data_IF_779445054124
#
_entry.id   IF_779445054124
#
_cell.length_a   1.000
_cell.length_b   1.000
_cell.length_c   1.000
_cell.angle_alpha   90.00
_cell.angle_beta   90.00
_cell.angle_gamma   90.00
#
_symmetry.space_group_name_H-M   'P 1'
#
loop_
_entity.id
_entity.type
_entity.pdbx_description
1 polymer ?
#
# COMPACT_ATOMS: atom_id res chain seq x y z
N UNK A 1 -23.52 0.14 4.98
CA UNK A 1 -22.71 1.14 4.52
C UNK A 1 -22.02 0.83 3.61
N UNK A 2 -22.17 1.91 2.54
CA UNK A 2 -21.42 1.50 1.31
C UNK A 2 -19.92 2.19 1.36
N UNK A 3 -18.98 1.43 1.11
CA UNK A 3 -17.07 2.05 0.60
C UNK A 3 -16.83 1.78 -0.84
N UNK A 4 -16.11 2.97 -1.01
CA UNK A 4 -16.00 3.39 -2.28
C UNK A 4 -14.32 3.41 -2.55
N UNK A 5 -13.44 3.11 -3.47
CA UNK A 5 -12.03 3.49 -3.48
C UNK A 5 -12.05 4.38 -5.05
N UNK A 6 -11.42 5.35 -4.95
CA UNK A 6 -11.42 6.06 -6.03
C UNK A 6 -10.34 5.96 -7.05
N UNK A 7 -9.29 5.30 -6.58
CA UNK A 7 -8.07 4.91 -7.44
C UNK A 7 -7.41 3.87 -6.06
N UNK A 8 -7.42 3.12 -7.01
CA UNK A 8 -6.17 1.82 -6.65
C UNK A 8 -5.25 2.33 -6.59
N UNK A 9 -4.28 2.23 -5.57
CA UNK A 9 -2.65 1.92 -5.65
C UNK A 9 -1.99 3.86 -6.30
N UNK A 10 -2.42 4.58 -5.58
CA UNK A 10 -2.14 6.07 -6.30
C UNK A 10 -0.47 6.24 -6.39
N UNK A 11 0.10 5.95 -4.86
CA UNK A 11 1.62 5.88 -4.78
C UNK A 11 2.09 4.82 -6.12
N UNK A 12 1.61 3.71 -5.74
CA UNK A 12 2.62 2.40 -6.44
C UNK A 12 2.98 2.89 -8.10
N UNK A 13 1.28 3.49 -8.71
CA UNK A 13 0.75 3.31 -9.92
C UNK A 13 1.87 4.65 -10.45
N UNK A 14 2.39 5.72 -9.54
CA UNK A 14 2.99 6.86 -10.29
C UNK A 14 4.06 6.70 -9.75
N UNK A 15 4.44 6.11 -9.07
CA UNK A 15 6.34 5.33 -8.18
C UNK A 15 6.70 5.07 -10.12
N UNK A 16 5.47 3.96 -10.14
CA UNK A 16 5.83 3.24 -11.39
C UNK A 16 5.95 3.81 -12.88
N UNK A 17 5.12 4.40 -12.80
CA UNK A 17 4.92 5.18 -14.24
C UNK A 17 6.12 6.70 -14.26
N UNK A 18 6.43 7.22 -13.09
CA UNK A 18 6.79 8.71 -13.09
C UNK A 18 8.26 8.59 -12.58
N UNK A 19 8.50 7.15 -11.62
CA UNK A 19 10.20 7.44 -11.37
C UNK A 19 10.96 6.17 -11.67
N UNK A 20 10.27 4.63 -11.68
CA UNK A 20 10.80 3.63 -11.91
C UNK A 20 11.27 3.25 -13.54
N UNK A 21 9.92 3.38 -14.28
CA UNK A 21 9.26 3.70 -15.95
C UNK A 21 9.09 1.97 -16.12
N UNK A 22 8.46 1.69 -15.16
CA UNK A 22 7.89 0.09 -15.30
C UNK A 22 6.65 0.01 -15.85
N UNK A 23 5.94 1.64 -15.65
CA UNK A 23 4.62 0.91 -16.50
C UNK A 23 4.16 2.52 -17.15
N UNK A 24 3.48 2.38 -18.47
CA UNK A 24 3.03 3.26 -18.99
C UNK A 24 2.93 4.64 -18.34
N UNK A 25 3.46 5.63 -18.85
CA UNK A 25 3.92 6.37 -19.79
C UNK A 25 5.99 5.91 -20.12
N UNK A 26 6.13 5.17 -19.23
CA UNK A 26 7.45 4.76 -18.66
C UNK A 26 8.56 6.27 -18.80
N UNK A 27 7.81 7.35 -17.53
CA UNK A 27 9.22 8.38 -17.82
C UNK A 27 9.52 7.63 -16.41
N UNK A 28 10.95 8.50 -15.92
CA UNK A 28 11.69 7.98 -14.91
C UNK A 28 12.01 9.31 -14.53
N UNK A 29 12.76 9.54 -13.17
CA UNK A 29 13.32 10.56 -12.40
C UNK A 29 12.41 11.08 -11.25
N UNK A 30 13.02 11.57 -10.17
CA UNK A 30 12.20 12.31 -8.96
C UNK A 30 10.96 13.73 -9.64
N UNK A 31 11.68 14.33 -10.98
CA UNK A 31 11.11 15.66 -11.64
C UNK A 31 9.62 14.97 -12.23
N UNK A 32 10.08 13.52 -12.85
CA UNK A 32 8.31 13.16 -13.34
C UNK A 32 7.21 12.61 -12.64
N UNK A 33 7.96 12.24 -11.32
CA UNK A 33 7.05 11.36 -10.20
C UNK A 33 5.99 12.74 -9.50
N UNK A 34 7.13 13.83 -9.68
CA UNK A 34 6.13 14.83 -9.12
C UNK A 34 5.62 15.39 -9.70
N UNK A 35 5.60 15.63 -11.12
CA UNK A 35 4.76 16.43 -12.22
C UNK A 35 3.52 15.44 -12.28
N UNK A 36 3.72 13.63 -12.35
CA UNK A 36 2.64 12.92 -12.27
C UNK A 36 1.85 12.50 -11.06
N UNK A 37 2.43 13.27 -9.77
CA UNK A 37 1.41 13.78 -8.44
C UNK A 37 0.59 14.87 -8.80
N UNK A 38 1.56 15.76 -9.28
CA UNK A 38 1.00 17.34 -9.45
C UNK A 38 -0.42 17.62 -10.48
N UNK A 39 0.05 16.46 -11.56
CA UNK A 39 -1.10 16.19 -12.33
C UNK A 39 -2.26 15.57 -12.11
N UNK A 40 -2.06 14.65 -11.06
CA UNK A 40 -3.04 13.39 -10.79
C UNK A 40 -3.89 13.79 -9.53
N UNK A 41 -3.10 14.16 -8.30
CA UNK A 41 -3.68 14.41 -7.11
C UNK A 41 -5.02 15.15 -6.86
N UNK A 42 -4.62 16.32 -7.87
CA UNK A 42 -5.75 17.33 -7.68
C UNK A 42 -7.16 16.81 -8.65
N UNK A 43 -7.38 16.01 -9.09
CA UNK A 43 -8.12 15.28 -10.03
C UNK A 43 -8.69 14.18 -8.94
N UNK A 44 -8.33 13.46 -7.87
CA UNK A 44 -8.55 12.87 -6.78
C UNK A 44 -8.98 13.73 -5.74
N UNK A 45 -8.61 14.38 -5.43
CA UNK A 45 -9.31 15.75 -3.83
C UNK A 45 -10.80 15.90 -4.70
N UNK A 46 -10.65 16.62 -6.21
CA UNK A 46 -11.84 16.99 -6.31
C UNK A 46 -12.63 15.66 -6.65
N UNK A 47 -12.27 14.45 -6.89
CA UNK A 47 -13.53 13.74 -6.86
C UNK A 47 -13.72 13.08 -5.78
N UNK A 48 -13.18 12.90 -4.44
CA UNK A 48 -13.28 12.82 -3.23
C UNK A 48 -14.37 14.00 -2.60
N UNK A 49 -14.28 15.38 -2.63
CA UNK A 49 -15.22 16.22 -2.60
C UNK A 49 -16.39 16.30 -3.30
N UNK A 50 -16.41 16.02 -4.48
CA UNK A 50 -17.63 15.13 -5.33
C UNK A 50 -18.58 14.04 -4.63
N UNK A 51 -17.56 13.51 -4.13
CA UNK A 51 -17.94 11.79 -3.80
C UNK A 51 -18.95 12.08 -2.58
N UNK A 52 -18.33 12.90 -1.70
CA UNK A 52 -19.26 13.15 -0.14
C UNK A 52 -20.27 14.18 -0.37
N UNK A 53 -20.39 15.07 -1.34
CA UNK A 53 -21.43 16.03 -1.88
C UNK A 53 -22.75 15.09 -2.20
N UNK A 54 -22.66 13.83 -2.96
CA UNK A 54 -23.14 12.50 -3.94
C UNK A 54 -23.56 11.48 -2.76
N UNK A 55 -22.91 10.93 -1.96
CA UNK A 55 -22.69 10.28 -0.84
C UNK A 55 -22.81 10.20 0.40
N UNK A 56 -22.78 11.32 1.10
CA UNK A 56 -23.04 11.55 2.36
C UNK A 56 -22.92 10.76 3.12
N UNK A 57 -23.27 9.18 3.61
CA UNK A 57 -23.11 8.18 4.68
C UNK A 57 -21.87 7.38 4.17
N UNK A 58 -21.62 7.28 2.64
CA UNK A 58 -20.54 6.43 1.73
C UNK A 58 -19.09 6.86 2.53
N UNK A 59 -18.19 5.88 2.61
CA UNK A 59 -16.97 6.13 3.32
C UNK A 59 -15.78 6.20 1.70
N UNK A 60 -14.68 7.54 1.96
CA UNK A 60 -13.88 6.48 0.24
C UNK A 60 -12.96 6.03 1.33
N UNK A 61 -12.39 4.77 0.49
CA UNK A 61 -11.12 3.60 1.15
C UNK A 61 -9.70 4.42 0.52
N UNK A 62 -9.21 4.83 0.72
CA UNK A 62 -7.70 5.29 0.13
C UNK A 62 -6.74 3.93 0.05
N UNK A 63 -6.90 2.77 -1.64
CA UNK A 63 -5.82 1.97 -1.41
C UNK A 63 -4.05 2.34 -1.85
N UNK A 64 -3.81 2.00 -0.71
CA UNK A 64 -2.06 1.83 -1.47
C UNK A 64 -1.09 0.91 -0.49
N UNK A 65 -0.10 0.46 -1.71
CA UNK A 65 1.17 -0.53 -1.12
C UNK A 65 1.15 -0.08 0.76
N UNK A 66 1.37 -1.27 1.37
CA UNK A 66 1.90 -1.13 2.87
C UNK A 66 3.25 -1.70 2.63
N UNK A 67 4.29 -0.69 2.09
CA UNK A 67 5.43 -1.04 2.30
C UNK A 67 6.30 -0.54 3.48
N UNK A 68 7.72 -1.66 3.63
CA UNK A 68 8.39 -1.18 4.49
C UNK A 68 10.00 -1.45 3.42
N UNK A 69 11.21 -1.09 4.03
CA UNK A 69 12.24 -1.03 3.62
C UNK A 69 13.50 -1.12 4.18
N UNK A 70 14.61 -1.67 4.09
CA UNK A 70 15.31 -1.66 4.61
C UNK A 70 16.76 -1.86 4.08
N UNK A 71 18.05 -1.75 4.60
CA UNK A 71 19.54 -1.65 4.12
C UNK A 71 20.61 -2.59 4.69
N UNK A 72 21.38 -3.17 3.60
CA UNK A 72 22.30 -4.31 4.15
C UNK A 72 23.63 -3.53 3.74
N UNK A 73 23.68 -2.28 3.60
CA UNK A 73 24.99 -1.60 3.95
C UNK A 73 24.96 0.04 4.19
N UNK A 74 25.73 0.97 4.06
CA UNK A 74 25.41 2.14 4.61
C UNK A 74 24.86 3.16 3.53
N UNK A 75 24.91 2.39 2.20
CA UNK A 75 24.49 3.09 1.46
C UNK A 75 22.76 2.87 0.55
N UNK A 76 22.63 1.26 1.32
CA UNK A 76 21.08 0.70 1.00
C UNK A 76 20.31 1.50 2.29
N UNK A 77 20.91 1.37 3.67
CA UNK A 77 20.21 2.46 4.20
C UNK A 77 19.92 3.51 4.79
N UNK A 78 20.66 4.90 3.88
CA UNK A 78 19.90 5.76 3.76
C UNK A 78 19.57 5.83 2.44
N UNK A 79 19.15 4.79 1.05
CA UNK A 79 18.40 4.68 0.79
C UNK A 79 16.72 4.29 0.84
N UNK A 80 16.73 3.42 1.72
CA UNK A 80 15.86 2.51 2.36
C UNK A 80 15.17 3.72 3.59
N UNK A 81 15.87 4.42 4.35
CA UNK A 81 15.33 5.60 4.93
C UNK A 81 14.42 6.64 4.44
N UNK A 82 15.11 6.89 3.19
CA UNK A 82 14.20 7.88 2.23
C UNK A 82 13.28 7.42 1.77
N UNK A 83 13.05 6.03 1.21
CA UNK A 83 12.42 5.14 0.91
C UNK A 83 10.81 4.94 1.59
N UNK A 84 11.13 4.95 3.14
CA UNK A 84 10.26 4.46 4.17
C UNK A 84 9.45 6.39 4.36
N UNK A 85 9.83 7.04 3.76
CA UNK A 85 9.83 8.58 4.34
C UNK A 85 8.75 8.51 2.66
N UNK A 86 8.72 8.10 1.35
CA UNK A 86 8.68 8.24 0.15
C UNK A 86 7.34 7.58 -0.13
N UNK A 87 7.14 6.44 0.88
CA UNK A 87 6.11 6.03 1.00
C UNK A 87 4.72 6.48 1.63
N UNK A 88 5.01 7.62 1.79
CA UNK A 88 3.82 8.55 2.65
C UNK A 88 3.42 9.51 1.36
N UNK A 89 4.15 9.63 0.74
CA UNK A 89 4.45 10.82 0.08
C UNK A 89 2.69 11.50 -0.50
N UNK A 90 2.34 10.66 -1.42
CA UNK A 90 1.15 10.51 -2.43
C UNK A 90 -0.08 10.91 -0.91
N UNK A 91 -0.49 9.97 -0.11
CA UNK A 91 -1.08 10.21 0.99
C UNK A 91 -1.07 11.54 1.54
N UNK A 92 0.15 11.91 1.85
CA UNK A 92 0.52 13.62 2.54
C UNK A 92 -0.01 14.28 1.94
N UNK A 93 0.16 14.58 0.82
CA UNK A 93 0.19 15.27 -0.20
C UNK A 93 -1.21 15.17 -0.54
N UNK A 94 -1.76 14.51 -0.89
CA UNK A 94 -3.48 14.11 -0.98
C UNK A 94 -3.88 14.73 0.08
N UNK A 95 -4.00 14.74 1.32
CA UNK A 95 -4.04 15.23 2.64
C UNK A 95 -3.87 16.39 3.48
N UNK A 96 -3.25 17.03 2.43
CA UNK A 96 -2.32 18.54 2.61
C UNK A 96 -1.50 18.48 3.37
N UNK A 97 -1.49 17.45 4.19
CA UNK A 97 -0.18 17.30 5.92
C UNK A 97 1.34 17.68 4.96
N UNK A 98 1.67 17.70 3.93
CA UNK A 98 3.10 18.17 3.31
C UNK A 98 3.91 16.85 3.35
N UNK A 99 5.28 17.19 3.79
CA UNK A 99 6.40 16.35 4.02
C UNK A 99 7.20 17.32 4.61
N UNK A 100 8.98 16.45 5.10
CA UNK A 100 9.66 17.73 6.13
C UNK A 100 10.43 17.94 4.64
N UNK A 101 10.82 19.47 4.44
CA UNK A 101 11.71 19.94 3.61
C UNK A 101 13.28 19.34 3.91
N UNK A 102 13.34 19.40 5.21
CA UNK A 102 14.91 19.01 5.57
C UNK A 102 14.90 17.79 5.63
N UNK A 103 14.30 16.55 5.51
CA UNK A 103 14.44 15.00 5.14
C UNK A 103 15.58 15.12 4.19
N UNK A 104 15.79 13.99 3.85
CA UNK A 104 16.53 13.00 3.01
C UNK A 104 15.74 13.14 1.64
N UNK A 105 14.14 12.81 1.41
CA UNK A 105 13.51 12.94 0.07
C UNK A 105 13.49 14.12 0.46
N UNK A 106 13.01 15.31 1.36
CA UNK A 106 13.10 16.87 1.00
C UNK A 106 13.70 16.97 0.39
N UNK A 107 15.21 16.82 0.79
CA UNK A 107 15.82 17.98 -0.13
C UNK A 107 16.65 17.05 -1.64
N UNK A 108 16.18 15.83 -1.88
CA UNK A 108 15.81 15.28 -3.62
C UNK A 108 15.04 15.57 -4.17
N UNK A 109 13.77 16.18 -3.51
CA UNK A 109 12.82 16.65 -3.66
C UNK A 109 12.51 17.99 -4.29
N UNK A 110 13.44 18.89 -3.46
CA UNK A 110 13.86 20.21 -3.80
C UNK A 110 13.94 20.52 -5.27
N UNK A 111 15.42 20.53 -5.91
CA UNK A 111 15.24 20.44 -7.29
C UNK A 111 14.32 19.75 -8.60
N UNK A 112 13.20 18.43 -8.15
CA UNK A 112 12.59 18.01 -8.88
C UNK A 112 11.26 19.06 -8.34
N UNK A 113 11.35 19.92 -8.32
CA UNK A 113 10.04 20.96 -7.91
C UNK A 113 9.09 20.58 -6.87
N UNK A 114 9.30 19.45 -5.90
CA UNK A 114 8.79 19.10 -4.83
C UNK A 114 7.81 19.94 -4.03
N UNK A 115 8.23 21.35 -4.22
CA UNK A 115 7.16 22.58 -3.26
C UNK A 115 6.08 22.68 -4.14
N UNK A 116 6.02 22.65 -4.93
CA UNK A 116 4.50 22.02 -5.56
C UNK A 116 3.26 21.21 -5.09
N UNK A 117 3.96 20.11 -5.02
CA UNK A 117 3.00 19.10 -3.52
C UNK A 117 2.11 19.88 -2.05
N UNK A 118 2.88 20.77 -1.87
CA UNK A 118 2.71 21.36 -0.70
C UNK A 118 1.47 22.42 -1.03
N UNK A 119 1.32 22.72 -1.85
CA UNK A 119 0.23 23.87 -2.42
C UNK A 119 -1.52 22.97 -3.12
N UNK A 120 -1.32 21.78 -3.22
CA UNK A 120 -2.12 20.45 -3.93
C UNK A 120 -3.51 21.09 -2.77
N UNK A 121 -4.45 20.79 -3.61
CA UNK A 121 -6.07 20.67 -2.96
C UNK A 121 -5.93 19.70 -2.38
N UNK A 122 -6.42 19.55 -0.84
CA UNK A 122 -6.78 18.47 -0.16
C UNK A 122 -7.78 17.71 -0.30
N UNK A 123 -7.70 16.59 -0.12
CA UNK A 123 -9.24 15.68 -0.21
C UNK A 123 -9.06 15.14 1.33
N UNK A 124 -10.03 13.74 1.15
CA UNK A 124 -10.54 13.29 2.40
C UNK A 124 -10.36 11.79 2.11
N UNK A 125 -9.55 10.85 3.47
CA UNK A 125 -9.95 9.56 3.60
C UNK A 125 -10.31 9.13 4.34
N UNK A 126 -11.64 8.12 4.34
CA UNK A 126 -12.42 7.83 5.61
C UNK A 126 -11.77 6.38 5.55
N UNK A 127 -11.04 5.67 5.51
CA UNK A 127 -10.70 4.10 5.23
C UNK A 127 -8.92 4.00 4.53
N UNK A 128 -8.05 3.70 5.17
CA UNK A 128 -6.69 3.39 5.00
C UNK A 128 -7.01 2.11 4.58
N UNK A 129 -6.83 1.63 3.26
CA UNK A 129 -6.84 0.04 2.48
C UNK A 129 -5.20 -0.22 2.11
N UNK A 130 -4.56 -0.84 2.98
CA UNK A 130 -3.35 -1.44 2.78
C UNK A 130 -3.35 -2.18 1.72
N UNK A 131 -2.60 -2.64 0.87
CA UNK A 131 -2.13 -3.23 0.25
C UNK A 131 -1.26 -4.45 0.38
N UNK A 132 -0.72 -5.50 0.84
CA UNK A 132 0.19 -6.02 1.73
C UNK A 132 0.55 -7.60 0.78
N UNK A 133 1.37 -7.51 0.31
CA UNK A 133 2.21 -8.81 0.14
C UNK A 133 3.84 -8.82 0.19
N UNK A 134 4.15 -10.24 0.85
CA UNK A 134 5.84 -10.22 0.77
C UNK A 134 6.65 -9.19 0.24
N UNK A 135 6.62 -8.83 -1.42
CA UNK A 135 7.11 -8.02 -1.64
C UNK A 135 6.95 -6.34 -1.63
N UNK A 136 5.95 -5.98 -0.59
CA UNK A 136 6.15 -4.98 -0.30
C UNK A 136 7.03 -4.07 0.85
N UNK A 137 8.21 -5.32 0.70
CA UNK A 137 9.58 -5.19 1.27
C UNK A 137 10.52 -5.32 0.69
N UNK A 138 11.22 -4.00 0.90
CA UNK A 138 12.43 -4.87 -0.31
C UNK A 138 13.43 -4.23 1.05
N UNK A 139 14.92 -4.60 0.25
CA UNK A 139 16.34 -4.65 0.71
C UNK A 139 17.11 -4.06 -0.25
N UNK A 140 17.46 -3.01 0.21
CA UNK A 140 18.22 -2.15 -0.55
C UNK A 140 20.26 -2.41 -0.17
N UNK A 141 21.09 -2.10 -1.24
CA UNK A 141 22.80 -1.97 -0.99
C UNK A 141 22.92 -1.41 -1.98
N UNK A 142 24.42 -1.36 -2.32
CA UNK A 142 24.97 -1.42 -3.36
C UNK A 142 24.52 -1.57 -4.73
N UNK A 143 24.12 -3.08 -4.78
CA UNK A 143 23.98 -3.51 -5.76
C UNK A 143 22.44 -3.45 -6.09
N UNK A 144 21.62 -2.51 -5.63
CA UNK A 144 20.18 -2.49 -6.35
C UNK A 144 19.37 -2.59 -4.62
N UNK A 145 17.99 -2.57 -5.10
CA UNK A 145 16.60 -3.12 -4.22
C UNK A 145 16.71 -4.55 -4.69
N UNK A 146 16.20 -5.58 -3.65
CA UNK A 146 15.92 -6.61 -3.57
C UNK A 146 14.65 -7.29 -2.73
N UNK A 147 13.40 -7.54 -3.27
CA UNK A 147 12.35 -8.07 -2.34
C UNK A 147 12.11 -9.89 -2.27
N UNK A 148 11.60 -10.53 -1.58
CA UNK A 148 11.71 -10.03 -0.34
C UNK A 148 12.66 -9.30 0.58
N UNK A 149 12.93 -8.66 1.32
CA UNK A 149 13.98 -8.12 2.80
C UNK A 149 14.12 -9.43 3.32
N UNK A 150 15.71 -9.52 3.56
CA UNK A 150 15.66 -10.74 4.66
C UNK A 150 15.64 -10.36 6.38
N UNK A 151 14.92 -9.01 6.19
CA UNK A 151 14.75 -8.55 7.93
C UNK A 151 13.23 -7.80 7.93
N UNK A 152 12.30 -8.85 7.27
CA UNK A 152 10.83 -8.34 6.99
C UNK A 152 10.12 -7.61 8.40
N UNK A 153 9.79 -6.60 8.72
CA UNK A 153 8.81 -6.12 10.30
C UNK A 153 7.66 -6.63 9.55
N UNK A 154 6.77 -7.40 10.95
CA UNK A 154 5.57 -7.42 10.63
C UNK A 154 4.50 -7.24 10.45
N UNK A 155 3.91 -7.75 9.81
CA UNK A 155 2.47 -6.51 9.08
C UNK A 155 1.88 -5.63 10.33
N UNK A 156 1.58 -6.13 11.58
CA UNK A 156 1.22 -5.73 12.79
C UNK A 156 2.27 -4.27 12.91
N UNK A 157 3.31 -4.11 13.16
CA UNK A 157 3.97 -3.31 12.92
C UNK A 157 3.95 -2.21 12.06
N UNK A 158 3.88 -2.94 10.98
CA UNK A 158 3.46 -1.99 9.38
C UNK A 158 2.13 -1.18 9.79
N UNK A 159 0.99 -1.63 9.95
CA UNK A 159 0.19 -1.29 10.18
C UNK A 159 -0.49 -0.33 11.18
N UNK A 160 0.55 -0.29 12.01
CA UNK A 160 0.63 0.45 13.44
C UNK A 160 1.30 1.73 12.46
N UNK A 161 2.28 1.54 12.27
CA UNK A 161 3.21 2.82 11.49
C UNK A 161 2.06 3.89 10.78
N UNK A 162 1.33 3.07 9.90
CA UNK A 162 0.30 4.27 9.15
C UNK A 162 -0.80 4.31 10.26
N UNK A 163 -0.94 3.84 11.01
CA UNK A 163 -2.46 4.04 11.80
C UNK A 163 -2.14 5.29 12.85
N UNK A 164 -0.97 5.30 13.23
CA UNK A 164 -0.21 6.60 14.43
C UNK A 164 -0.12 7.37 13.42
N UNK A 165 0.57 7.51 11.96
CA UNK A 165 0.74 8.62 11.54
C UNK A 165 -0.71 9.37 11.00
N UNK A 166 -2.23 8.61 10.94
CA UNK A 166 -3.35 8.97 9.96
C UNK A 166 -4.36 9.37 10.68
N UNK A 167 -4.09 8.57 12.15
CA UNK A 167 -5.31 8.03 13.20
C UNK A 167 -6.21 7.38 12.48
N UNK A 168 -6.43 7.02 11.37
CA UNK A 168 -7.84 6.40 10.71
C UNK A 168 -8.00 4.96 10.30
N UNK A 169 -9.06 4.63 10.90
CA UNK A 169 -9.57 3.22 10.68
C UNK A 169 -8.66 2.38 9.17
N UNK A 170 -8.38 1.38 9.31
CA UNK A 170 -7.26 0.40 8.84
C UNK A 170 -8.45 -0.65 8.06
N UNK A 171 -7.70 -0.99 6.73
CA UNK A 171 -8.37 -2.37 6.25
C UNK A 171 -6.93 -2.91 5.52
N UNK A 172 -7.00 -4.18 5.57
CA UNK A 172 -5.93 -4.95 4.09
C UNK A 172 -6.80 -5.32 3.39
N UNK A 173 -6.35 -4.57 1.99
CA UNK A 173 -7.47 -4.36 0.97
C UNK A 173 -7.03 -4.83 0.12
N UNK A 174 -6.02 -5.53 -0.16
CA UNK A 174 -5.56 -7.06 -1.20
C UNK A 174 -4.06 -7.60 0.18
N UNK A 175 -3.97 -9.04 -0.20
CA UNK A 175 -3.26 -9.67 -0.32
C UNK A 175 -2.87 -11.14 -0.67
N UNK A 176 -2.00 -11.58 -0.87
CA UNK A 176 -1.82 -13.00 -1.32
C UNK A 176 -0.33 -13.02 -1.43
N UNK A 177 -0.18 -15.08 -1.84
CA UNK A 177 0.85 -15.35 -2.12
C UNK A 177 0.30 -16.43 -3.51
N UNK A 178 1.66 -16.60 -3.97
CA UNK A 178 1.51 -17.53 -5.48
C UNK A 178 2.15 -18.63 -4.65
N UNK A 179 2.12 -19.57 -4.99
CA UNK A 179 2.82 -21.51 -4.34
C UNK A 179 1.18 -22.31 -4.63
N UNK A 180 1.39 -23.47 -3.90
CA UNK A 180 0.46 -24.30 -3.22
C UNK A 180 -0.81 -23.89 -2.52
N UNK A 181 -1.79 -24.72 -2.16
CA UNK A 181 -2.82 -24.02 -1.54
C UNK A 181 -2.43 -24.11 0.11
N UNK A 182 -1.33 -24.88 0.21
CA UNK A 182 -0.69 -25.39 1.64
C UNK A 182 0.01 -23.57 2.05
N UNK A 183 0.58 -22.88 0.70
CA UNK A 183 1.10 -21.80 0.76
C UNK A 183 0.13 -20.65 1.65
N UNK A 184 -0.34 -20.72 0.45
CA UNK A 184 -1.88 -19.48 0.21
C UNK A 184 -2.90 -20.10 1.99
N UNK A 185 -2.87 -21.10 2.69
CA UNK A 185 -3.55 -21.11 3.38
C UNK A 185 -2.36 -20.77 4.69
N UNK A 186 -1.00 -21.05 4.95
CA UNK A 186 -0.33 -20.64 5.70
C UNK A 186 0.24 -18.96 5.83
N UNK A 187 0.39 -18.56 4.49
CA UNK A 187 -0.19 -16.82 4.48
C UNK A 187 -1.33 -16.54 4.23
N UNK A 188 -2.58 -16.91 4.69
CA UNK A 188 -3.65 -16.13 5.20
C UNK A 188 -3.98 -16.31 6.92
N UNK A 189 -3.64 -17.58 7.27
CA UNK A 189 -3.42 -17.55 8.91
C UNK A 189 -2.27 -16.39 8.97
N UNK A 190 -0.85 -16.53 8.44
CA UNK A 190 0.08 -15.47 8.90
C UNK A 190 -0.49 -13.66 9.01
N UNK A 191 -1.21 -13.35 7.97
CA UNK A 191 -2.09 -12.19 7.76
C UNK A 191 -3.05 -11.90 9.21
N UNK A 192 -4.22 -12.78 9.17
CA UNK A 192 -4.84 -12.84 10.10
C UNK A 192 -4.22 -12.59 11.50
N UNK A 193 -3.44 -13.29 11.97
CA UNK A 193 -3.38 -13.24 12.94
C UNK A 193 -2.22 -12.10 13.48
N UNK A 194 -1.73 -11.55 12.13
CA UNK A 194 -0.93 -10.02 12.06
C UNK A 194 -2.21 -9.02 12.33
N UNK A 195 -3.38 -9.10 11.86
CA UNK A 195 -4.79 -7.79 11.70
C UNK A 195 -4.86 -7.92 13.29
N UNK A 196 -5.27 -9.07 13.93
CA UNK A 196 -5.59 -9.57 14.92
C UNK A 196 -5.05 -8.97 16.45
N UNK A 197 -3.32 -9.49 15.91
CA UNK A 197 -2.26 -8.90 16.93
C UNK A 197 -2.28 -6.72 16.19
N UNK A 198 -2.68 -6.14 15.84
CA UNK A 198 -2.60 -5.02 15.43
C UNK A 198 -4.03 -4.04 16.09
N UNK A 199 -4.91 -5.41 16.16
CA UNK A 199 -6.13 -4.50 16.59
C UNK A 199 -6.21 -4.41 18.38
N UNK A 200 -5.49 -5.55 19.13
CA UNK A 200 -4.84 -5.75 20.09
C UNK A 200 -4.42 -4.44 20.56
N UNK A 201 -3.32 -3.79 19.72
CA UNK A 201 -2.90 -2.93 19.88
C UNK A 201 -3.46 -1.92 19.94
N UNK A 202 -4.69 -1.84 19.75
CA UNK A 202 -5.70 -0.60 19.33
C UNK A 202 -5.88 0.17 18.08
N UNK A 203 -5.62 -0.24 16.79
CA UNK A 203 -5.64 -0.09 15.90
C UNK A 203 -7.08 -0.67 15.32
N UNK A 204 -7.78 0.54 14.90
CA UNK A 204 -9.40 -0.03 14.30
C UNK A 204 -9.12 -0.53 13.26
N UNK A 205 -8.72 -1.85 12.55
CA UNK A 205 -9.31 -2.63 11.77
C UNK A 205 -10.66 -2.67 11.54
N UNK A 206 -10.78 -2.31 10.58
CA UNK A 206 -12.39 -3.12 9.69
C UNK A 206 -12.25 -3.72 8.84
N UNK A 207 -11.51 -4.35 8.25
CA UNK A 207 -11.69 -5.72 7.57
C UNK A 207 -10.39 -6.26 6.54
N UNK A 208 -10.45 -7.44 6.26
CA UNK A 208 -9.53 -7.79 5.06
C UNK A 208 -9.97 -8.24 4.04
N UNK A 209 -9.19 -7.95 2.93
CA UNK A 209 -9.82 -8.54 1.62
C UNK A 209 -8.76 -9.44 1.38
N UNK A 210 -8.91 -10.79 0.55
CA UNK A 210 -8.47 -11.59 -0.35
C UNK A 210 -7.97 -11.62 -1.94
N UNK A 211 -7.19 -11.21 -2.21
CA UNK A 211 -6.88 -10.79 -3.59
C UNK A 211 -5.97 -11.23 -4.58
N UNK A 212 -5.94 -11.56 -6.09
CA UNK A 212 -7.06 -11.81 -6.31
C UNK A 212 -8.14 -12.91 -6.33
N UNK A 213 -9.25 -13.22 -6.38
CA UNK A 213 -10.39 -14.38 -5.69
C UNK A 213 -10.10 -15.22 -6.35
N UNK A 214 -9.57 -15.15 -8.27
CA UNK A 214 -9.46 -16.03 -8.99
C UNK A 214 -8.10 -15.91 -9.80
N UNK A 215 -7.17 -16.88 -10.23
CA UNK A 215 -6.34 -16.97 -10.94
C UNK A 215 -6.30 -15.75 -11.85
N UNK A 216 -5.85 -14.56 -12.26
CA UNK A 216 -5.45 -13.70 -12.74
C UNK A 216 -4.56 -13.85 -14.40
N UNK A 217 -4.95 -13.97 -15.35
CA UNK A 217 -3.98 -14.91 -16.41
C UNK A 217 -3.30 -13.56 -16.79
N UNK A 218 -2.03 -13.87 -16.10
CA UNK A 218 -0.74 -13.61 -16.60
C UNK A 218 -0.77 -11.35 -16.67
N UNK A 219 -0.59 -10.92 -15.67
CA UNK A 219 0.72 -9.40 -15.46
C UNK A 219 1.68 -10.45 -14.96
N UNK A 220 2.47 -10.16 -16.09
CA UNK A 220 4.19 -10.64 -15.47
C UNK A 220 4.83 -9.72 -15.24
N UNK A 221 4.56 -8.71 -13.88
CA UNK A 221 5.81 -8.34 -13.04
C UNK A 221 6.71 -9.22 -13.01
N UNK A 222 7.46 -9.53 -13.95
CA UNK A 222 9.17 -10.41 -13.30
C UNK A 222 9.07 -9.14 -12.33
N UNK A 223 9.80 -9.58 -11.13
CA UNK A 223 10.48 -8.56 -10.48
C UNK A 223 11.66 -8.28 -10.82
N UNK A 224 11.38 -6.61 -11.51
CA UNK A 224 12.23 -5.93 -12.30
C UNK A 224 13.42 -5.32 -11.10
N UNK A 225 14.44 -5.08 -10.87
CA UNK A 225 15.17 -4.75 -9.05
C UNK A 225 14.65 -3.36 -9.42
N UNK A 226 14.51 -2.76 -8.29
CA UNK A 226 13.86 -1.51 -8.10
C UNK A 226 15.42 -0.59 -8.09
N UNK A 227 15.40 0.82 -8.79
CA UNK A 227 16.39 1.25 -8.79
C UNK A 227 17.19 1.42 -7.36
N UNK A 228 18.36 1.16 -7.13
CA UNK A 228 19.34 1.70 -6.18
C UNK A 228 19.92 2.97 -6.07
N UNK A 229 21.11 3.11 -4.76
CA UNK A 229 21.05 4.16 -4.26
C UNK A 229 22.22 4.85 -5.89
N UNK A 230 23.05 3.95 -6.08
CA UNK A 230 23.62 4.17 -7.52
C UNK A 230 23.19 3.87 -9.22
N UNK A 231 21.67 4.18 -9.08
CA UNK A 231 21.18 4.08 -10.35
C UNK A 231 21.35 3.02 -11.27
N UNK A 232 22.31 2.03 -10.97
CA UNK A 232 23.02 1.01 -12.19
C UNK A 232 21.77 -0.01 -12.60
N UNK A 233 21.44 -0.42 -14.02
CA UNK A 233 20.49 -1.11 -14.42
C UNK A 233 21.35 -2.74 -14.80
N UNK A 234 20.66 -3.72 -14.62
CA UNK A 234 20.98 -4.64 -15.36
C UNK A 234 19.69 -4.54 -16.51
N UNK A 235 19.86 -4.35 -17.73
CA UNK A 235 18.73 -4.46 -19.03
C UNK A 235 18.19 -5.79 -18.70
N UNK A 236 16.51 -5.80 -18.74
CA UNK A 236 16.07 -6.83 -18.86
C UNK A 236 14.76 -6.14 -19.90
N UNK A 237 15.42 -6.87 -20.87
CA UNK A 237 13.82 -6.22 -22.00
C UNK A 237 12.59 -7.18 -21.81
N UNK A 238 11.69 -6.12 -21.46
CA UNK A 238 10.56 -6.76 -21.72
C UNK A 238 10.05 -7.28 -22.85
N UNK A 239 9.10 -8.10 -23.09
CA UNK A 239 8.04 -8.66 -24.24
C UNK A 239 7.07 -8.18 -24.13
N UNK A 240 6.39 -7.58 -25.37
CA UNK A 240 5.22 -7.12 -25.13
C UNK A 240 4.45 -8.10 -24.98
N UNK A 241 3.05 -8.49 -24.49
CA UNK A 241 2.08 -9.33 -24.61
C UNK A 241 0.75 -8.36 -24.86
N UNK A 242 -0.69 -9.00 -25.48
CA UNK A 242 -1.71 -7.75 -25.90
C UNK A 242 -2.68 -7.79 -24.09
N UNK A 243 -3.12 -6.50 -24.95
CA UNK A 243 -3.85 -5.93 -23.61
C UNK A 243 -5.11 -6.39 -23.29
N UNK A 244 -5.17 -7.25 -21.61
CA UNK A 244 -6.31 -6.64 -21.05
C UNK A 244 -7.10 -5.90 -20.37
N UNK A 245 -8.85 -5.92 -20.57
CA UNK A 245 -9.52 -4.56 -19.80
C UNK A 245 -9.98 -5.31 -18.50
N UNK A 246 -9.84 -5.06 -17.02
CA UNK A 246 -10.32 -5.47 -16.00
C UNK A 246 -11.44 -4.71 -14.86
N UNK A 247 -12.88 -5.22 -15.20
CA UNK A 247 -13.80 -4.89 -13.99
C UNK A 247 -13.59 -6.39 -13.24
N UNK A 248 -13.89 -6.47 -12.09
CA UNK A 248 -14.03 -7.40 -11.32
C UNK A 248 -14.37 -7.24 -9.78
N UNK A 249 -15.63 -7.78 -9.21
CA UNK A 249 -16.58 -7.41 -8.24
C UNK A 249 -15.48 -7.86 -6.90
N UNK A 250 -15.17 -7.22 -5.92
CA UNK A 250 -14.74 -7.36 -4.33
C UNK A 250 -15.36 -7.79 -3.15
N UNK A 251 -15.54 -8.75 -2.78
CA UNK A 251 -16.23 -9.48 -1.37
C UNK A 251 -15.52 -9.02 -0.43
N UNK A 252 -15.95 -8.31 0.09
CA UNK A 252 -15.36 -8.01 1.98
C UNK A 252 -15.88 -9.08 2.76
N UNK A 253 -14.96 -9.87 4.08
CA UNK A 253 -15.17 -10.57 4.99
C UNK A 253 -15.25 -9.78 5.70
N UNK A 254 -16.51 -9.07 6.50
CA UNK A 254 -16.64 -8.60 7.43
C UNK A 254 -16.93 -9.40 9.06
N UNK A 255 -16.16 -9.33 10.03
CA UNK A 255 -15.77 -10.48 11.14
C UNK A 255 -16.91 -9.58 12.15
N UNK A 256 -17.97 -10.81 12.52
CA UNK A 256 -19.17 -10.22 12.88
C UNK A 256 -18.95 -10.67 14.63
N UNK A 257 -18.69 -9.57 15.18
CA UNK A 257 -18.87 -10.23 16.48
C UNK A 257 -20.29 -10.93 17.01
N UNK A 258 -19.98 -12.13 17.06
CA UNK A 258 -21.19 -12.87 17.94
C UNK A 258 -21.61 -12.57 19.27
N UNK A 259 -22.12 -12.14 19.99
CA UNK A 259 -22.27 -12.16 21.57
C UNK A 259 -22.80 -13.89 21.50
N UNK A 260 -22.34 -14.69 21.92
CA UNK A 260 -23.08 -15.67 22.87
C UNK A 260 -23.80 -15.18 23.61
N UNK A 261 -25.20 -16.33 24.12
CA UNK A 261 -26.04 -16.07 25.29
C UNK A 261 -25.69 -17.38 26.25
N UNK A 262 -25.21 -16.88 27.29
CA UNK A 262 -24.83 -17.53 27.61
C UNK A 262 -25.79 -19.53 27.97
N UNK A 263 -25.16 -20.41 27.57
CA UNK A 263 -25.47 -21.62 27.83
C UNK A 263 -25.15 -22.09 29.49
N UNK A 264 -26.51 -22.59 29.79
CA UNK A 264 -26.47 -23.15 31.33
C UNK A 264 -25.91 -24.36 31.33
N UNK A 265 -24.94 -25.15 32.35
CA UNK A 265 -24.53 -26.31 32.23
C UNK A 265 -25.43 -27.82 32.37
N UNK A 266 -24.49 -28.85 31.91
CA UNK A 266 -25.56 -30.43 31.32
C UNK A 266 -25.94 -30.58 33.51
N UNK A 267 -26.85 -31.28 32.91
CA UNK A 267 -27.36 -32.11 34.36
C UNK A 267 -26.35 -33.59 34.11
N UNK A 268 -25.87 -33.70 34.74
CA UNK A 268 -25.87 -35.26 34.76
C UNK A 268 -26.92 -36.19 35.40
N UNK A 269 -26.93 -37.43 34.28
CA UNK A 269 -27.93 -38.33 35.09
C UNK A 269 -27.26 -39.32 36.14
N UNK A 270 -28.52 -39.30 37.10
CA UNK A 270 -28.43 -39.84 38.75
C UNK A 270 -27.85 -41.68 38.49
N UNK A 271 -27.11 -42.02 38.80
CA UNK A 271 -26.63 -43.41 39.49
C UNK A 271 -26.44 -43.10 41.30
#
# INVERSE_FOLDING_TARGET
MQEYTLFNEPFSTLFLCGHEAIWPPYHSGLESFVDLLVNVLPAVAEASRLYRELLPGARHVWVDTCEFHTGSDESGQRYADMANDRRFLAIDAFLGRGYDVDSQLGRDLAPAGGERLLTLPAGTIDVLGLDYYAHCQWNFSEAGGAAPTPTPLPLADQVQQYWERYGLPCMLTETNVRGATSDRATWLKYVLEQCEEASARGVTMDGVCWFPRRRLHRLELTALPLRGPCGSRRRVLARRGPRAALVGDVDVVRARRRRSPLGRPPRLPAR
#
